data_IF_079621788720
#
_entry.id   IF_079621788720
#
_cell.length_a   1.000
_cell.length_b   1.000
_cell.length_c   1.000
_cell.angle_alpha   90.00
_cell.angle_beta   90.00
_cell.angle_gamma   90.00
#
_symmetry.space_group_name_H-M   'P 1'
#
loop_
_entity.id
_entity.type
_entity.pdbx_description
1 polymer ?
#
# COMPACT_ATOMS: atom_id res chain seq x y z
N UNK A 1 -1.35 -18.66 -3.67
CA UNK A 1 -0.64 -18.36 -4.63
C UNK A 1 0.89 -18.71 -4.62
N UNK A 2 1.28 -19.31 -5.82
CA UNK A 2 2.83 -19.00 -5.90
C UNK A 2 4.17 -18.13 -5.85
N UNK A 3 4.85 -18.82 -5.77
CA UNK A 3 6.46 -17.39 -5.57
C UNK A 3 7.06 -18.64 -7.26
N UNK A 4 7.26 -17.92 -8.40
CA UNK A 4 7.92 -18.69 -9.72
C UNK A 4 9.19 -18.05 -8.98
N UNK A 5 10.37 -19.50 -9.28
CA UNK A 5 11.83 -18.98 -9.27
C UNK A 5 12.18 -19.39 -10.38
N UNK A 6 13.94 -18.55 -10.75
CA UNK A 6 13.86 -18.97 -12.39
C UNK A 6 15.47 -19.90 -11.99
N UNK A 7 15.87 -20.49 -13.02
CA UNK A 7 17.21 -21.33 -13.24
C UNK A 7 18.29 -20.47 -13.20
N UNK A 8 19.38 -20.90 -12.16
CA UNK A 8 20.31 -20.25 -11.51
C UNK A 8 21.27 -19.58 -13.03
N UNK A 9 21.04 -19.52 -13.66
CA UNK A 9 21.72 -19.01 -15.14
C UNK A 9 22.83 -17.88 -15.35
N UNK A 10 22.47 -16.77 -14.31
CA UNK A 10 23.15 -15.73 -14.48
C UNK A 10 23.11 -15.25 -12.90
N UNK A 11 23.96 -14.24 -11.95
CA UNK A 11 24.02 -13.96 -10.35
C UNK A 11 22.67 -13.27 -10.10
N UNK A 12 22.30 -12.72 -11.61
CA UNK A 12 20.95 -11.53 -11.07
C UNK A 12 19.67 -12.92 -10.79
N UNK A 13 19.55 -13.84 -11.67
CA UNK A 13 18.66 -14.71 -12.02
C UNK A 13 18.56 -15.86 -10.84
N UNK A 14 19.75 -16.10 -10.41
CA UNK A 14 19.84 -17.12 -8.88
C UNK A 14 18.94 -16.71 -8.01
N UNK A 15 18.80 -15.66 -7.26
CA UNK A 15 18.23 -14.71 -6.30
C UNK A 15 16.75 -14.27 -6.85
N UNK A 16 16.54 -14.00 -8.11
CA UNK A 16 15.24 -13.47 -8.75
C UNK A 16 13.75 -14.04 -8.26
N UNK A 17 13.17 -13.67 -7.81
CA UNK A 17 11.37 -14.48 -8.12
C UNK A 17 10.37 -13.25 -8.59
N UNK A 18 9.59 -13.97 -8.65
CA UNK A 18 7.97 -13.12 -9.40
C UNK A 18 6.99 -13.76 -8.90
N UNK A 19 5.85 -12.88 -8.89
CA UNK A 19 4.51 -13.91 -8.48
C UNK A 19 4.20 -14.87 -9.42
N UNK A 20 3.09 -15.63 -8.91
CA UNK A 20 2.87 -17.02 -10.05
C UNK A 20 2.02 -15.93 -10.65
N UNK A 21 1.06 -15.36 -9.91
CA UNK A 21 -0.55 -14.79 -10.55
C UNK A 21 -1.54 -15.75 -10.57
N UNK A 22 -1.53 -16.88 -9.52
CA UNK A 22 -2.57 -17.92 -9.61
C UNK A 22 -3.44 -17.04 -9.52
N UNK A 23 -5.18 -17.47 -10.21
CA UNK A 23 -6.27 -16.96 -10.43
C UNK A 23 -6.25 -15.37 -10.50
N UNK A 24 -4.87 -15.26 -11.10
CA UNK A 24 -5.27 -13.40 -11.63
C UNK A 24 -5.35 -13.26 -13.28
N UNK A 25 -5.91 -13.06 -13.89
CA UNK A 25 -5.89 -12.55 -15.70
C UNK A 25 -5.05 -11.48 -15.68
N UNK A 26 -3.70 -12.01 -16.03
CA UNK A 26 -2.82 -10.98 -16.75
C UNK A 26 -2.81 -10.05 -17.82
N UNK A 27 -3.55 -10.90 -18.98
CA UNK A 27 -4.19 -10.34 -20.25
C UNK A 27 -5.23 -9.65 -19.90
N UNK A 28 -5.95 -9.40 -19.01
CA UNK A 28 -6.90 -8.61 -18.89
C UNK A 28 -6.92 -7.40 -19.57
N UNK A 29 -7.68 -7.25 -20.62
CA UNK A 29 -7.77 -5.57 -20.84
C UNK A 29 -8.57 -5.04 -19.85
N UNK A 30 -8.20 -4.03 -19.13
CA UNK A 30 -8.53 -2.74 -17.93
C UNK A 30 -9.82 -2.26 -18.65
N UNK A 31 -10.88 -1.95 -17.76
CA UNK A 31 -11.98 -1.26 -18.42
C UNK A 31 -11.63 0.07 -18.59
N UNK A 32 -12.26 0.51 -19.85
CA UNK A 32 -11.61 1.76 -20.42
C UNK A 32 -11.71 2.96 -19.58
N UNK A 33 -13.19 3.07 -19.17
CA UNK A 33 -14.39 4.24 -18.43
C UNK A 33 -13.48 4.27 -17.33
N UNK A 34 -12.80 2.97 -16.49
CA UNK A 34 -12.40 3.09 -15.39
C UNK A 34 -10.61 3.54 -15.39
N UNK A 35 -9.88 4.16 -16.59
CA UNK A 35 -8.60 4.23 -16.80
C UNK A 35 -8.52 5.57 -16.94
N UNK A 36 -7.42 6.15 -16.44
CA UNK A 36 -7.16 7.82 -16.20
C UNK A 36 -5.34 7.54 -16.79
N UNK A 37 -5.43 8.49 -17.15
CA UNK A 37 -4.17 8.88 -17.10
C UNK A 37 -3.23 9.07 -16.23
N UNK A 38 -1.83 8.41 -16.31
CA UNK A 38 -0.98 8.89 -14.97
C UNK A 38 0.25 9.67 -15.46
N UNK A 39 -0.01 10.89 -15.30
CA UNK A 39 1.50 12.12 -15.58
C UNK A 39 2.68 11.39 -14.47
N UNK A 40 3.70 11.51 -14.81
CA UNK A 40 4.41 11.55 -14.00
C UNK A 40 5.73 12.59 -13.63
N UNK A 41 5.36 13.41 -12.48
CA UNK A 41 6.55 14.45 -12.30
C UNK A 41 7.96 13.92 -11.87
N UNK A 42 8.26 12.38 -11.88
CA UNK A 42 9.88 12.42 -11.48
C UNK A 42 10.01 12.80 -10.44
N UNK A 43 9.40 12.68 -9.18
CA UNK A 43 10.09 13.59 -8.08
C UNK A 43 10.11 14.99 -8.18
N UNK A 44 9.59 16.04 -9.37
CA UNK A 44 9.99 17.30 -10.00
C UNK A 44 8.73 18.11 -8.85
N UNK A 45 8.63 19.61 -8.48
CA UNK A 45 7.95 20.25 -8.43
C UNK A 45 7.37 21.14 -9.28
N UNK A 46 5.93 22.34 -8.89
CA UNK A 46 6.03 22.62 -10.11
C UNK A 46 6.60 23.76 -10.96
N UNK A 47 8.04 23.94 -10.05
CA UNK A 47 9.03 24.95 -11.01
C UNK A 47 9.77 23.76 -11.30
N UNK A 48 9.66 22.34 -11.66
CA UNK A 48 10.63 21.63 -12.47
C UNK A 48 12.06 21.03 -11.41
N UNK A 49 11.64 21.63 -10.54
CA UNK A 49 13.14 21.05 -9.58
C UNK A 49 12.79 20.12 -8.54
N UNK A 50 14.07 18.98 -8.51
CA UNK A 50 13.80 17.94 -7.99
C UNK A 50 13.61 17.98 -6.64
N UNK A 51 12.40 18.24 -5.91
CA UNK A 51 12.29 17.77 -4.23
C UNK A 51 12.27 16.14 -3.76
N UNK A 52 11.97 15.23 -4.07
CA UNK A 52 12.19 13.73 -3.96
C UNK A 52 13.12 13.28 -4.99
N UNK A 53 14.41 12.65 -4.39
CA UNK A 53 15.59 11.89 -5.44
C UNK A 53 15.17 10.54 -5.41
N UNK A 54 15.76 9.83 -6.51
CA UNK A 54 15.45 8.76 -6.77
C UNK A 54 14.49 8.00 -7.50
N UNK A 55 13.46 8.81 -7.76
CA UNK A 55 12.33 8.75 -9.15
C UNK A 55 11.93 9.04 -10.18
N UNK A 56 11.69 8.32 -11.32
CA UNK A 56 12.02 8.92 -12.63
C UNK A 56 12.07 7.31 -13.68
N UNK A 57 11.69 7.78 -14.47
CA UNK A 57 11.30 6.60 -15.63
C UNK A 57 10.59 5.64 -15.49
N UNK A 58 10.83 4.38 -15.42
CA UNK A 58 9.66 3.27 -15.01
C UNK A 58 8.77 3.31 -16.62
N UNK A 59 8.10 1.89 -16.56
CA UNK A 59 6.97 1.63 -17.38
C UNK A 59 6.08 2.53 -17.60
N UNK A 60 5.55 3.12 -18.96
CA UNK A 60 3.76 3.63 -18.60
C UNK A 60 3.16 2.80 -18.37
N UNK A 61 2.38 3.17 -17.47
CA UNK A 61 1.43 3.17 -16.71
C UNK A 61 -0.08 4.15 -16.79
N UNK A 62 -1.04 3.33 -16.58
CA UNK A 62 -2.49 4.20 -16.82
C UNK A 62 -2.75 3.71 -15.23
N UNK A 63 -3.85 4.52 -14.27
CA UNK A 63 -4.09 4.20 -13.13
C UNK A 63 -6.14 4.07 -13.56
N UNK A 64 -5.74 3.37 -12.60
CA UNK A 64 -7.06 2.59 -12.60
C UNK A 64 -7.96 2.92 -11.54
N UNK A 65 -9.10 3.76 -11.50
CA UNK A 65 -9.74 4.63 -10.63
C UNK A 65 -10.24 3.00 -9.66
N UNK A 66 -10.00 2.94 -8.16
CA UNK A 66 -10.26 1.93 -7.29
C UNK A 66 -11.56 2.60 -6.62
N UNK A 67 -12.92 2.21 -6.15
CA UNK A 67 -13.81 2.78 -5.04
C UNK A 67 -13.48 2.54 -3.64
N UNK A 68 -12.70 3.33 -3.33
CA UNK A 68 -12.32 3.52 -2.26
C UNK A 68 -13.66 3.98 -0.98
N UNK A 69 -14.36 4.60 -1.46
CA UNK A 69 -15.75 4.74 -0.76
C UNK A 69 -16.55 4.08 -0.87
N UNK A 70 -17.06 3.22 -1.91
CA UNK A 70 -17.94 1.89 -1.26
C UNK A 70 -19.20 2.94 -1.08
N UNK A 71 -19.24 3.83 -1.64
CA UNK A 71 -20.67 4.57 -1.54
C UNK A 71 -21.89 3.82 -2.28
N UNK A 72 -21.78 2.96 -3.01
CA UNK A 72 -23.22 2.30 -3.13
C UNK A 72 -23.29 1.45 -2.06
N UNK A 73 -24.78 1.69 -1.60
CA UNK A 73 -25.11 1.35 -0.56
C UNK A 73 -26.35 0.31 -1.02
N UNK A 74 -26.07 -1.12 -0.26
CA UNK A 74 -27.39 -1.55 -0.20
C UNK A 74 -27.53 -2.37 -1.64
N UNK A 75 -26.72 -2.63 -2.65
CA UNK A 75 -26.81 -2.78 -4.21
C UNK A 75 -25.55 -3.63 -4.06
N UNK A 76 -26.24 -4.99 -3.99
CA UNK A 76 -25.04 -6.69 -4.63
C UNK A 76 -24.45 -6.19 -5.88
N UNK A 77 -23.00 -6.68 -5.81
CA UNK A 77 -22.30 -6.87 -6.92
C UNK A 77 -21.64 -8.09 -7.42
N UNK A 78 -21.29 -8.56 -8.10
CA UNK A 78 -20.89 -9.94 -8.61
C UNK A 78 -19.41 -9.46 -9.12
N UNK A 79 -18.19 -10.30 -8.79
CA UNK A 79 -17.06 -10.48 -9.16
C UNK A 79 -16.51 -10.73 -10.89
N UNK A 80 -16.40 -10.01 -11.49
CA UNK A 80 -16.40 -10.94 -12.81
C UNK A 80 -14.52 -11.21 -13.20
N UNK A 81 -13.94 -10.51 -12.45
CA UNK A 81 -12.47 -11.10 -12.28
C UNK A 81 -11.41 -10.59 -11.85
N UNK A 82 -10.10 -11.19 -11.87
CA UNK A 82 -9.41 -10.41 -10.64
C UNK A 82 -8.36 -9.72 -11.67
N UNK A 83 -8.02 -9.00 -11.65
CA UNK A 83 -6.55 -8.13 -12.01
C UNK A 83 -5.41 -7.81 -11.42
N UNK A 84 -4.31 -7.67 -12.22
CA UNK A 84 -3.15 -7.13 -11.72
C UNK A 84 -3.23 -5.49 -11.99
N UNK A 85 -2.75 -5.04 -11.04
CA UNK A 85 -2.99 -3.42 -11.21
C UNK A 85 -0.99 -2.55 -11.19
N UNK A 86 -0.71 -2.43 -12.00
CA UNK A 86 0.98 -1.30 -12.04
C UNK A 86 1.11 -0.77 -10.87
N UNK A 87 -0.14 -0.04 -10.64
CA UNK A 87 0.31 1.24 -9.29
C UNK A 87 0.02 1.08 -8.35
N UNK A 88 -0.08 -0.48 -8.13
CA UNK A 88 -0.34 -1.24 -5.95
C UNK A 88 0.25 -2.61 -6.22
N UNK A 89 0.21 -2.23 -4.92
CA UNK A 89 0.89 -3.89 -4.66
C UNK A 89 -0.21 -4.97 -4.56
N UNK A 90 -1.05 -4.91 -4.20
CA UNK A 90 -2.50 -5.22 -3.86
C UNK A 90 -2.98 -5.67 -5.41
N UNK A 91 -4.01 -7.06 -5.67
CA UNK A 91 -4.30 -7.57 -6.94
C UNK A 91 -5.98 -6.43 -6.80
N UNK A 92 -7.01 -6.28 -7.48
CA UNK A 92 -7.89 -5.66 -7.64
C UNK A 92 -8.97 -6.37 -8.09
N UNK A 93 -9.94 -6.35 -8.21
CA UNK A 93 -11.35 -6.98 -8.29
C UNK A 93 -12.11 -6.21 -9.07
N UNK A 94 -12.74 -6.86 -10.42
CA UNK A 94 -13.71 -5.77 -11.37
C UNK A 94 -14.97 -6.31 -10.60
N UNK A 95 -16.24 -5.45 -10.07
CA UNK A 95 -16.91 -5.74 -9.98
C UNK A 95 -18.65 -5.27 -10.87
N UNK A 96 -19.39 -5.82 -10.82
CA UNK A 96 -20.73 -5.23 -11.60
C UNK A 96 -21.71 -5.59 -10.97
N UNK A 97 -22.56 -4.43 -10.56
CA UNK A 97 -23.64 -4.07 -9.65
C UNK A 97 -24.81 -4.69 -10.75
N UNK A 98 -26.18 -4.85 -10.07
CA UNK A 98 -26.95 -5.35 -10.62
C UNK A 98 -27.74 -4.20 -11.47
N UNK A 99 -26.97 -3.07 -11.26
CA UNK A 99 -27.71 -1.73 -12.70
C UNK A 99 -26.52 -1.69 -13.68
N UNK A 100 -25.35 -2.73 -14.21
CA UNK A 100 -24.95 -3.07 -14.85
C UNK A 100 -23.31 -1.94 -14.79
N UNK A 101 -23.55 -1.38 -13.64
CA UNK A 101 -22.71 -0.14 -12.98
C UNK A 101 -21.45 -0.83 -12.98
N UNK A 102 -19.90 -0.96 -13.50
CA UNK A 102 -18.72 -1.74 -13.29
C UNK A 102 -17.73 -0.98 -12.04
N UNK A 103 -17.16 -1.39 -11.14
CA UNK A 103 -15.72 -0.44 -9.93
C UNK A 103 -15.30 -1.10 -9.53
N UNK A 104 -13.76 -0.95 -9.51
CA UNK A 104 -12.90 -1.83 -9.08
C UNK A 104 -12.73 -1.58 -7.94
N UNK A 105 -12.37 -2.87 -6.43
CA UNK A 105 -11.65 -2.74 -5.88
C UNK A 105 -10.72 -3.52 -5.47
N UNK A 106 -10.41 -3.45 -4.27
CA UNK A 106 -9.46 -4.12 -3.57
C UNK A 106 -10.10 -5.87 -3.50
N UNK A 107 -8.86 -6.87 -4.14
CA UNK A 107 -9.19 -8.17 -3.70
C UNK A 107 -8.28 -8.37 -2.64
N UNK A 108 -9.25 -9.12 -1.45
CA UNK A 108 -9.04 -9.46 -0.38
C UNK A 108 -8.45 -11.20 -0.69
N UNK A 109 -7.98 -11.65 0.31
CA UNK A 109 -8.33 -13.30 0.03
C UNK A 109 -9.50 -13.86 0.09
N UNK A 110 -9.45 -14.89 -0.84
CA UNK A 110 -10.69 -15.70 -0.57
C UNK A 110 -11.45 -15.36 -1.51
N UNK A 111 -11.72 -13.98 -2.34
CA UNK A 111 -12.45 -13.53 -3.35
C UNK A 111 -12.25 -14.40 -4.47
N UNK A 112 -12.87 -15.01 -5.04
CA UNK A 112 -13.23 -15.47 -6.41
C UNK A 112 -14.24 -14.89 -7.50
N UNK A 113 -13.77 -15.33 -8.65
CA UNK A 113 -14.64 -14.85 -9.48
C UNK A 113 -15.69 -15.87 -9.43
N UNK A 114 -16.96 -14.26 -9.76
CA UNK A 114 -18.42 -15.37 -9.18
C UNK A 114 -19.29 -14.83 -7.85
N UNK A 115 -18.28 -14.21 -6.87
CA UNK A 115 -18.56 -13.80 -5.50
C UNK A 115 -19.59 -12.95 -5.25
N UNK A 116 -20.34 -12.51 -4.72
CA UNK A 116 -21.02 -11.66 -4.57
C UNK A 116 -20.65 -10.68 -3.54
N UNK A 117 -20.41 -9.51 -3.66
CA UNK A 117 -20.13 -8.22 -2.44
C UNK A 117 -20.84 -7.30 -2.61
N UNK A 118 -20.99 -6.83 -1.44
CA UNK A 118 -21.86 -5.99 -0.83
C UNK A 118 -21.29 -4.42 0.16
N UNK A 119 -21.65 -2.99 0.19
CA UNK A 119 -21.43 -2.16 0.85
C UNK A 119 -22.48 -1.96 1.91
N UNK A 120 -23.10 -2.37 3.28
CA UNK A 120 -24.32 -2.02 3.67
C UNK A 120 -24.14 -2.07 5.11
N UNK A 121 -25.41 -1.50 5.59
CA UNK A 121 -24.83 -1.40 7.37
C UNK A 121 -25.26 -3.55 7.84
N UNK A 122 -25.69 -3.85 7.14
CA UNK A 122 -26.19 -5.31 7.16
C UNK A 122 -25.66 -6.38 6.59
N UNK A 123 -24.65 -5.93 5.70
CA UNK A 123 -23.73 -6.83 5.42
C UNK A 123 -23.06 -8.44 6.49
N UNK A 124 -23.54 -9.07 5.52
CA UNK A 124 -22.22 -10.36 5.97
C UNK A 124 -21.34 -9.90 6.36
N UNK A 125 -20.63 -10.85 6.81
CA UNK A 125 -19.26 -10.95 7.47
C UNK A 125 -18.30 -11.50 6.61
N UNK A 126 -18.35 -11.20 5.08
CA UNK A 126 -17.81 -12.21 4.44
C UNK A 126 -16.68 -11.15 3.83
N UNK A 127 -15.80 -11.72 2.70
CA UNK A 127 -14.51 -11.17 2.42
C UNK A 127 -14.90 -10.13 1.43
N UNK A 128 -14.49 -8.75 1.07
CA UNK A 128 -15.25 -8.01 0.44
C UNK A 128 -16.25 -7.02 0.71
N UNK A 129 -16.78 -7.91 1.73
CA UNK A 129 -17.93 -6.69 2.31
C UNK A 129 -17.74 -5.31 2.97
N UNK A 130 -18.25 -4.14 2.53
CA UNK A 130 -17.72 -3.03 3.16
C UNK A 130 -18.74 -2.86 4.48
N UNK A 131 -18.08 -2.86 5.65
CA UNK A 131 -19.67 -1.86 6.38
C UNK A 131 -18.53 -0.80 7.61
N UNK A 132 -19.87 0.03 7.96
CA UNK A 132 -19.41 0.83 9.51
C UNK A 132 -18.87 -0.19 10.59
N UNK A 133 -17.59 0.92 11.27
CA UNK A 133 -17.24 -0.27 12.02
C UNK A 133 -18.02 -0.55 13.07
N UNK A 134 -19.14 0.31 13.32
CA UNK A 134 -20.13 0.06 14.81
C UNK A 134 -20.80 -1.62 13.58
N UNK A 135 -21.33 -1.87 13.16
CA UNK A 135 -21.30 -2.82 12.68
C UNK A 135 -20.66 -4.27 12.86
N UNK A 136 -19.57 -3.75 12.59
CA UNK A 136 -18.65 -5.02 12.35
C UNK A 136 -18.07 -5.65 13.80
N UNK A 137 -18.54 -7.60 13.85
CA UNK A 137 -17.80 -7.86 15.20
C UNK A 137 -16.45 -7.85 16.15
N UNK A 138 -16.29 -7.75 17.30
CA UNK A 138 -14.76 -7.69 18.06
C UNK A 138 -13.97 -8.73 17.17
N UNK A 139 -12.85 -8.66 17.01
CA UNK A 139 -11.74 -9.54 17.03
C UNK A 139 -11.94 -9.76 15.40
N UNK A 140 -12.74 -9.51 14.39
CA UNK A 140 -13.04 -9.62 12.74
C UNK A 140 -11.52 -8.55 12.86
N UNK A 141 -11.02 -9.18 11.18
CA UNK A 141 -10.04 -9.06 10.63
C UNK A 141 -10.61 -8.14 9.66
N UNK A 142 -9.97 -6.99 9.46
CA UNK A 142 -10.40 -5.69 8.39
C UNK A 142 -9.00 -5.05 7.68
N UNK A 143 -9.78 -4.82 6.52
CA UNK A 143 -8.81 -3.77 5.94
C UNK A 143 -9.55 -2.84 5.13
N UNK A 144 -8.72 -2.12 3.82
CA UNK A 144 -9.68 -0.91 3.68
C UNK A 144 -10.40 0.13 4.49
N UNK A 145 -9.66 0.74 5.17
CA UNK A 145 -10.07 1.45 6.46
C UNK A 145 -10.02 3.15 5.98
N UNK A 146 -11.36 3.53 6.68
CA UNK A 146 -11.23 5.02 6.46
C UNK A 146 -11.11 5.81 7.55
N UNK A 147 -10.21 7.02 7.73
CA UNK A 147 -10.04 7.74 8.74
C UNK A 147 -10.74 8.64 9.45
N UNK A 148 -12.07 9.35 8.50
CA UNK A 148 -12.99 10.24 8.22
C UNK A 148 -13.91 9.69 7.42
N UNK A 149 -15.53 9.62 8.20
CA UNK A 149 -16.78 9.26 7.66
C UNK A 149 -16.58 9.94 6.37
N UNK A 150 -17.02 9.42 5.10
CA UNK A 150 -17.31 9.48 3.72
C UNK A 150 -16.14 9.89 3.06
N UNK A 151 -15.32 9.54 3.55
CA UNK A 151 -13.75 10.79 2.91
C UNK A 151 -13.31 9.05 1.72
N UNK A 152 -13.41 7.98 2.18
CA UNK A 152 -13.31 6.92 1.50
C UNK A 152 -11.99 6.34 2.43
N UNK A 153 -11.71 4.80 2.33
CA UNK A 153 -10.26 4.19 3.02
C UNK A 153 -9.24 4.82 2.51
N UNK A 154 -7.87 4.94 3.28
CA UNK A 154 -6.94 6.09 3.36
C UNK A 154 -6.08 4.23 4.60
N UNK A 155 -6.44 3.49 5.05
CA UNK A 155 -5.24 2.88 5.70
C UNK A 155 -5.37 1.47 5.30
N UNK A 156 -4.50 0.54 5.53
CA UNK A 156 -4.69 -0.76 5.39
C UNK A 156 -5.12 -1.31 3.96
N UNK A 157 -4.08 -0.72 2.66
CA UNK A 157 -4.37 -1.02 1.46
C UNK A 157 -3.34 -1.81 1.01
N UNK A 158 -2.35 -2.34 1.07
CA UNK A 158 -0.99 -2.72 0.45
C UNK A 158 -1.19 -4.24 0.56
N UNK A 159 -0.64 -5.22 -0.46
CA UNK A 159 -0.90 -6.36 -0.40
C UNK A 159 -0.38 -7.00 0.62
N UNK A 160 -1.32 -8.11 1.18
CA UNK A 160 -1.07 -8.80 2.32
C UNK A 160 -0.91 -8.09 3.85
N UNK A 161 -1.42 -7.15 3.85
CA UNK A 161 -2.10 -6.50 5.31
C UNK A 161 -3.27 -6.78 5.30
N UNK A 162 -3.39 -6.40 6.91
CA UNK A 162 -4.88 -6.75 7.28
C UNK A 162 -4.63 -5.40 9.01
N UNK A 163 -6.04 -5.39 9.57
CA UNK A 163 -5.87 -4.93 11.05
C UNK A 163 -7.15 -5.74 11.37
N UNK A 164 -6.87 -5.24 13.02
CA UNK A 164 -8.21 -6.26 13.64
C UNK A 164 -8.57 -5.35 14.25
N UNK A 165 -9.89 -5.36 14.82
CA UNK A 165 -10.96 -4.33 15.13
C UNK A 165 -10.50 -5.01 17.05
N UNK A 166 -10.22 -4.10 17.78
CA UNK A 166 -9.91 -5.13 19.29
C UNK A 166 -11.13 -4.36 19.41
N UNK A 167 -11.76 -2.87 19.68
CA UNK A 167 -12.92 -3.25 20.90
C UNK A 167 -13.77 -1.74 20.53
N UNK A 168 -14.71 -1.31 21.03
CA UNK A 168 -15.43 -0.71 20.69
C UNK A 168 -16.37 0.39 21.99
N UNK A 169 -15.83 1.23 21.91
CA UNK A 169 -16.10 2.31 23.35
C UNK A 169 -16.41 3.57 22.75
N UNK A 170 -17.52 4.06 23.60
CA UNK A 170 -17.31 5.78 23.49
C UNK A 170 -17.32 6.23 21.96
N UNK A 171 -18.58 5.70 21.38
CA UNK A 171 -18.50 6.08 20.07
C UNK A 171 -17.24 6.25 18.78
N UNK A 172 -15.93 5.24 19.17
CA UNK A 172 -15.12 4.99 18.37
C UNK A 172 -14.48 3.59 18.51
N UNK A 173 -13.93 3.00 17.84
CA UNK A 173 -13.37 1.47 17.22
C UNK A 173 -11.96 1.86 17.92
N UNK A 174 -11.36 1.48 18.55
CA UNK A 174 -10.00 0.79 18.69
C UNK A 174 -9.21 -0.25 17.49
N UNK A 175 -8.87 -0.23 16.94
CA UNK A 175 -8.08 -1.20 15.57
C UNK A 175 -6.40 -0.98 15.85
N UNK A 176 -6.18 -2.58 16.31
CA UNK A 176 -4.35 -2.41 15.79
C UNK A 176 -4.47 -2.72 14.51
N UNK A 177 -3.35 -1.81 14.11
CA UNK A 177 -2.79 -1.54 12.49
C UNK A 177 -1.79 -2.52 12.29
N UNK A 178 -1.11 -2.78 11.28
CA UNK A 178 -0.07 -3.40 10.74
C UNK A 178 1.49 -3.44 11.50
N UNK A 179 1.40 -2.09 11.54
CA UNK A 179 2.78 -1.52 12.31
C UNK A 179 2.54 -2.30 13.95
N UNK A 180 1.71 -2.43 14.20
CA UNK A 180 1.51 -2.97 15.93
C UNK A 180 0.96 -1.54 16.71
N UNK A 181 0.56 -0.41 15.76
CA UNK A 181 0.02 0.75 16.49
C UNK A 181 -1.29 0.03 16.64
N UNK A 182 -2.23 0.89 18.11
CA UNK A 182 -3.14 0.90 18.49
C UNK A 182 -3.83 2.11 18.15
N UNK A 183 -5.09 2.14 16.95
CA UNK A 183 -5.26 3.58 17.09
C UNK A 183 -6.87 3.57 16.78
N UNK A 184 -7.79 5.35 17.80
CA UNK A 184 -8.93 5.22 18.19
C UNK A 184 -9.46 5.42 16.34
N UNK A 185 -10.54 5.48 15.76
CA UNK A 185 -11.50 5.32 14.36
C UNK A 185 -12.90 5.44 14.61
N UNK A 186 -13.84 6.58 14.35
CA UNK A 186 -15.08 6.29 14.72
C UNK A 186 -15.78 5.70 13.98
N UNK A 187 -16.51 5.21 14.68
CA UNK A 187 -17.60 3.95 14.62
C UNK A 187 -18.26 3.82 13.02
N UNK A 188 -18.77 5.20 12.57
CA UNK A 188 -18.97 5.89 11.43
C UNK A 188 -18.39 4.96 9.94
N UNK A 189 -17.25 5.14 10.11
CA UNK A 189 -16.06 4.88 9.25
C UNK A 189 -16.58 3.66 8.52
N UNK A 190 -16.24 3.29 7.85
CA UNK A 190 -16.44 1.82 6.77
C UNK A 190 -14.88 1.52 6.42
N UNK A 191 -15.27 0.27 6.80
CA UNK A 191 -13.96 -0.94 6.61
C UNK A 191 -14.49 -1.87 5.47
N UNK A 192 -13.67 -2.90 5.24
CA UNK A 192 -14.01 -3.80 4.09
C UNK A 192 -13.10 -5.18 5.23
N UNK A 193 -14.20 -6.16 5.30
CA UNK A 193 -13.98 -7.41 6.08
C UNK A 193 -12.96 -7.97 5.31
N UNK A 194 -11.89 -8.74 6.13
CA UNK A 194 -10.78 -9.76 5.67
C UNK A 194 -9.36 -8.69 5.72
N UNK A 195 -8.43 -9.68 5.12
CA UNK A 195 -7.27 -9.09 4.60
C UNK A 195 -7.11 -9.09 2.89
N UNK A 196 -6.50 -8.17 2.90
CA UNK A 196 -5.65 -7.73 1.45
C UNK A 196 -4.92 -8.85 0.73
N UNK A 197 -5.60 -9.10 -0.44
CA UNK A 197 -4.79 -10.40 -1.52
C UNK A 197 -3.05 -10.05 -1.76
N UNK A 198 -2.46 -11.04 -2.12
CA UNK A 198 -1.11 -10.94 -2.72
C UNK A 198 -0.01 -10.63 -1.82
N UNK A 199 -0.61 -11.59 -0.84
CA UNK A 199 0.26 -12.16 0.26
C UNK A 199 1.94 -12.21 0.33
N UNK A 200 2.24 -13.26 -0.47
CA UNK A 200 3.95 -13.37 -0.87
C UNK A 200 4.19 -12.48 -1.74
N UNK A 201 3.93 -10.82 -1.62
CA UNK A 201 3.99 -9.72 -2.45
C UNK A 201 5.73 -9.16 -1.72
N UNK A 202 5.82 -9.76 -0.47
CA UNK A 202 7.12 -9.03 0.16
C UNK A 202 7.97 -10.04 0.02
N UNK A 203 7.90 -11.10 0.10
CA UNK A 203 8.41 -12.49 -0.13
C UNK A 203 9.60 -12.45 -2.08
N UNK A 204 8.92 -11.44 -2.64
CA UNK A 204 9.71 -11.15 -3.75
C UNK A 204 10.78 -10.38 -4.06
N UNK A 205 11.81 -11.78 -4.69
CA UNK A 205 12.99 -10.75 -4.74
C UNK A 205 13.62 -10.28 -6.11
N UNK A 206 13.23 -8.81 -6.06
CA UNK A 206 13.69 -8.30 -7.62
C UNK A 206 14.74 -8.60 -8.36
N UNK A 207 15.85 -9.01 -8.06
CA UNK A 207 17.00 -9.91 -8.58
C UNK A 207 18.12 -8.74 -9.65
N UNK A 208 17.55 -8.15 -10.25
CA UNK A 208 18.39 -6.73 -10.63
C UNK A 208 17.70 -5.42 -10.94
N UNK A 209 18.74 -4.74 -10.88
CA UNK A 209 18.82 -3.05 -11.10
C UNK A 209 17.89 -2.43 -12.61
N UNK A 210 18.12 -3.05 -12.84
CA UNK A 210 17.13 -2.76 -14.38
C UNK A 210 15.58 -3.26 -13.83
N UNK A 211 14.95 -4.47 -13.19
CA UNK A 211 13.81 -4.25 -13.08
C UNK A 211 13.21 -3.10 -11.67
N UNK A 212 14.38 -3.05 -10.77
CA UNK A 212 13.77 -1.48 -9.59
C UNK A 212 13.81 -0.21 -11.04
N UNK A 213 14.56 -0.18 -12.15
CA UNK A 213 14.32 0.61 -13.14
C UNK A 213 13.06 1.19 -13.74
N UNK A 214 12.83 -0.36 -14.05
CA UNK A 214 11.30 -0.02 -15.05
C UNK A 214 10.33 -0.03 -13.86
N UNK A 215 10.27 -0.01 -13.05
CA UNK A 215 9.64 0.46 -11.49
C UNK A 215 9.56 1.71 -11.17
N UNK A 216 10.85 2.64 -11.48
CA UNK A 216 10.33 4.04 -11.75
C UNK A 216 11.39 4.47 -10.63
N UNK A 217 11.94 3.64 -9.83
CA UNK A 217 12.82 3.89 -8.63
C UNK A 217 14.51 3.92 -9.67
N UNK A 218 15.44 5.17 -9.77
CA UNK A 218 16.56 5.40 -10.17
C UNK A 218 17.47 5.04 -9.12
N UNK A 219 18.82 5.18 -9.34
CA UNK A 219 20.11 5.09 -8.79
C UNK A 219 19.96 5.35 -7.31
N UNK A 220 20.64 5.00 -6.58
CA UNK A 220 20.94 6.02 -5.15
C UNK A 220 22.57 5.88 -5.01
N UNK A 221 22.92 7.10 -4.41
CA UNK A 221 24.69 6.97 -4.29
C UNK A 221 24.60 7.62 -2.88
N UNK A 222 25.45 6.75 -2.31
CA UNK A 222 25.50 6.77 -0.97
C UNK A 222 26.73 8.10 -0.66
N UNK A 223 26.31 8.90 0.71
CA UNK A 223 27.01 9.79 0.96
C UNK A 223 28.67 10.21 0.82
N UNK A 224 29.27 9.21 1.53
CA UNK A 224 30.48 8.66 1.44
C UNK A 224 31.15 8.66 0.05
N UNK A 225 30.62 8.51 -1.08
CA UNK A 225 31.35 8.62 -2.39
C UNK A 225 31.02 10.00 -2.84
N UNK A 226 30.64 11.17 -2.38
CA UNK A 226 30.63 12.17 -2.85
C UNK A 226 31.08 13.02 -2.64
N UNK A 227 31.31 14.82 -2.76
CA UNK A 227 31.91 15.47 -2.47
C UNK A 227 31.71 16.25 -1.49
N UNK A 228 32.71 16.73 -0.58
CA UNK A 228 32.08 17.32 1.27
C UNK A 228 31.04 19.01 1.00
N UNK A 229 31.07 18.88 -0.11
CA UNK A 229 29.78 20.29 -0.42
C UNK A 229 28.71 19.35 -0.82
N UNK A 230 28.46 18.33 -0.86
CA UNK A 230 27.02 17.75 -1.92
C UNK A 230 26.63 16.71 -0.33
N UNK A 231 27.69 16.23 0.69
CA UNK A 231 27.21 15.56 1.61
C UNK A 231 28.25 15.87 2.69
N UNK A 232 27.60 15.89 4.32
CA UNK A 232 28.39 15.31 5.44
C UNK A 232 29.49 14.71 5.90
N UNK A 233 28.97 13.24 4.60
CA UNK A 233 29.82 11.94 4.72
C UNK A 233 30.80 11.86 3.38
N UNK A 234 31.10 13.00 3.03
CA UNK A 234 31.96 13.34 1.71
C UNK A 234 33.29 13.80 1.68
N UNK A 235 33.68 13.54 0.78
CA UNK A 235 35.51 13.53 0.56
C UNK A 235 36.59 12.41 1.03
N UNK A 236 37.78 12.32 1.10
CA UNK A 236 38.41 11.75 1.50
C UNK A 236 38.87 10.38 0.50
N UNK A 237 40.34 9.73 0.81
CA UNK A 237 40.54 8.82 -0.40
C UNK A 237 40.16 7.13 -0.36
N UNK A 238 39.48 7.03 -1.32
CA UNK A 238 39.49 5.23 -0.88
C UNK A 238 37.69 5.32 -0.15
N UNK A 239 37.79 3.88 0.13
CA UNK A 239 37.03 3.51 0.83
C UNK A 239 37.13 4.71 2.50
N UNK A 240 36.37 6.01 2.47
CA UNK A 240 36.52 6.86 3.49
C UNK A 240 35.49 6.36 4.53
N UNK A 241 35.40 6.29 5.74
CA UNK A 241 34.46 6.09 7.15
C UNK A 241 33.49 7.13 6.61
N UNK A 242 32.56 6.95 7.98
CA UNK A 242 31.25 8.22 7.53
C UNK A 242 32.22 9.31 8.43
N UNK A 243 33.27 9.00 9.65
CA UNK A 243 34.25 10.30 9.80
C UNK A 243 32.88 10.82 11.45
N UNK A 244 31.63 10.64 11.69
CA UNK A 244 30.91 11.20 12.37
C UNK A 244 30.34 9.94 13.58
N UNK A 245 29.99 10.63 14.81
CA UNK A 245 29.71 8.97 15.54
C UNK A 245 28.23 8.37 15.29
N UNK A 246 27.27 9.00 14.66
CA UNK A 246 26.68 8.49 13.76
C UNK A 246 26.27 8.71 11.81
N UNK A 247 25.80 8.03 11.46
CA UNK A 247 25.26 8.44 10.00
C UNK A 247 24.14 9.52 10.29
N UNK A 248 24.27 10.35 9.02
CA UNK A 248 23.58 11.94 9.09
C UNK A 248 23.21 11.61 7.91
N UNK A 249 21.87 12.43 7.10
CA UNK A 249 21.48 12.91 6.36
C UNK A 249 22.43 13.86 5.37
N UNK A 250 21.48 13.88 4.47
CA UNK A 250 22.55 15.36 3.46
C UNK A 250 22.19 16.35 4.14
N UNK A 251 21.65 17.09 4.80
CA UNK A 251 20.85 18.26 5.86
C UNK A 251 21.79 18.20 7.30
N UNK A 252 22.49 16.94 7.70
CA UNK A 252 23.30 17.13 8.84
C UNK A 252 22.61 16.68 9.82
N UNK A 253 21.43 16.15 9.66
CA UNK A 253 20.06 15.03 10.90
C UNK A 253 20.59 13.81 11.03
N UNK A 254 20.50 12.99 11.98
CA UNK A 254 20.81 11.96 12.68
C UNK A 254 19.93 11.03 11.13
N UNK A 255 20.63 10.00 10.79
CA UNK A 255 19.43 8.92 9.82
C UNK A 255 19.10 8.17 10.08
N UNK A 256 19.55 7.49 11.62
CA UNK A 256 18.84 6.49 12.09
C UNK A 256 18.03 6.98 13.54
N UNK A 257 17.24 6.33 14.29
CA UNK A 257 17.01 6.52 15.51
C UNK A 257 16.04 8.28 15.76
N UNK A 258 16.53 8.80 14.71
CA UNK A 258 15.50 10.07 14.96
C UNK A 258 14.55 9.86 14.53
N UNK A 259 13.71 10.75 16.10
CA UNK A 259 11.85 10.57 16.32
C UNK A 259 11.48 12.01 15.72
N UNK A 260 10.87 12.15 14.09
CA UNK A 260 10.71 13.03 13.20
C UNK A 260 9.25 13.46 13.73
N UNK A 261 8.42 12.24 14.71
CA UNK A 261 7.31 13.13 15.00
C UNK A 261 6.68 13.85 16.08
N UNK A 262 6.45 15.38 15.86
CA UNK A 262 5.97 16.20 16.51
C UNK A 262 5.77 16.15 17.76
N UNK A 263 5.85 16.06 18.84
CA UNK A 263 5.90 16.52 20.55
C UNK A 263 4.32 16.55 20.58
N UNK A 264 4.07 17.70 19.87
CA UNK A 264 2.41 18.64 20.28
C UNK A 264 1.56 18.18 18.82
N UNK A 265 1.77 16.93 18.23
CA UNK A 265 0.38 16.46 16.82
C UNK A 265 -0.89 16.14 17.29
N UNK A 266 -1.54 17.13 16.79
CA UNK A 266 -3.32 16.63 17.08
C UNK A 266 -3.92 15.77 16.82
N UNK A 267 -2.76 14.77 16.14
CA UNK A 267 -3.48 13.04 16.23
C UNK A 267 -3.51 12.35 17.19
N UNK A 268 -2.13 12.74 18.34
CA UNK A 268 -2.29 11.80 19.10
C UNK A 268 -2.98 11.68 20.02
N UNK A 269 -3.87 12.08 20.10
CA UNK A 269 -5.08 11.68 21.02
C UNK A 269 -6.08 10.43 20.12
N UNK A 270 -5.98 10.48 19.10
CA UNK A 270 -6.08 8.94 18.58
C UNK A 270 -5.39 7.99 18.36
N UNK A 271 -4.17 7.86 19.16
CA UNK A 271 -3.14 6.86 19.23
C UNK A 271 -3.32 6.27 21.04
N UNK A 272 -3.76 5.05 20.99
CA UNK A 272 -3.60 4.47 22.12
C UNK A 272 -2.31 3.87 22.97
N UNK A 273 -2.36 3.13 21.30
CA UNK A 273 -0.28 2.80 21.76
C UNK A 273 0.60 2.57 20.44
N UNK A 274 1.25 2.96 20.62
CA UNK A 274 2.13 3.62 19.85
C UNK A 274 2.83 2.00 18.88
N UNK A 275 3.60 1.69 18.40
CA UNK A 275 4.24 0.54 17.58
C UNK A 275 5.50 0.02 18.44
N UNK A 276 6.34 0.90 19.09
CA UNK A 276 7.31 0.60 19.93
C UNK A 276 6.78 0.58 20.88
N UNK A 277 5.67 0.72 21.63
CA UNK A 277 5.61 0.69 22.95
C UNK A 277 5.52 -0.50 24.23
N UNK A 278 6.70 -0.68 24.49
CA UNK A 278 6.64 -1.56 25.84
C UNK A 278 5.36 -1.84 26.60
#
# INVERSE_FOLDING_TARGET
MSIKTYRPTTPARRQMTVSGFDGIDKHAKPQKELDEVLKKHAGRNSYGKITVRHQGGGNRQKYRVIDFKRNKLDVTATVLRLEYDPNRSAFIALCEYEDGERRYILAPVGLNVGDSVMASATADIKPGNALPLANIPVGTVIHNIEMYPGKGAQLVRSAGVAAQLMAKEGGMATIRMPSGESRKIRLECIATIGQVGNIDHANIHIGKAGRKRHMGVRPTVRGSVMNPVDHPHGGGEGKSPVGRPGPVTPWGKPALGYKTRKTKNKTDKFIVKRRNAK
#
